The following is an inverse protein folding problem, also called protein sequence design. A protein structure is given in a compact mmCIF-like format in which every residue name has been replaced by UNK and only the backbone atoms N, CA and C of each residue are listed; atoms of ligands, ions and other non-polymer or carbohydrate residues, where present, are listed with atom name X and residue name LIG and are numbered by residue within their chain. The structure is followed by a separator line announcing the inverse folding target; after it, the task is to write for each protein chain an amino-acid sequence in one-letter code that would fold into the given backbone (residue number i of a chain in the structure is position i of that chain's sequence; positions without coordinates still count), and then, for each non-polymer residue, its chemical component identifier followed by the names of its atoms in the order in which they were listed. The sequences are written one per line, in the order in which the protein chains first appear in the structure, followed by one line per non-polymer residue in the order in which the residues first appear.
data_IF_052932226525
#
_entry.id   IF_052932226525
#
_cell.length_a   1.000
_cell.length_b   1.000
_cell.length_c   1.000
_cell.angle_alpha   90.00
_cell.angle_beta   90.00
_cell.angle_gamma   90.00
#
_symmetry.space_group_name_H-M   'P 1'
#
loop_
_entity.id
_entity.type
_entity.pdbx_description
1 polymer ?
#
# COMPACT_ATOMS: atom_id res chain seq x y z
N UNK A 1 -28.92 -36.42 -2.25
CA UNK A 1 -27.92 -35.29 -3.49
C UNK A 1 -27.69 -34.61 -2.32
N UNK A 2 -26.02 -34.71 -1.90
CA UNK A 2 -24.93 -33.83 -1.61
C UNK A 2 -24.63 -32.62 -2.35
N UNK A 3 -25.33 -31.67 -2.30
CA UNK A 3 -25.11 -30.08 -2.85
C UNK A 3 -23.80 -29.92 -3.24
N UNK A 4 -23.07 -29.84 -4.04
CA UNK A 4 -21.66 -29.72 -4.47
C UNK A 4 -21.03 -28.59 -3.62
N UNK A 5 -20.12 -28.51 -2.56
CA UNK A 5 -19.56 -27.15 -2.10
C UNK A 5 -18.69 -26.44 -3.00
N UNK A 6 -18.79 -26.87 -4.26
CA UNK A 6 -18.60 -25.35 -5.57
C UNK A 6 -19.81 -25.17 -6.35
N UNK A 7 -20.38 -24.50 -5.74
CA UNK A 7 -20.97 -23.84 -6.78
C UNK A 7 -20.26 -22.15 -6.72
N UNK A 8 -18.92 -21.48 -6.74
CA UNK A 8 -18.31 -20.75 -6.35
C UNK A 8 -18.40 -19.77 -6.91
N UNK A 9 -19.18 -19.15 -7.98
CA UNK A 9 -20.07 -18.47 -8.47
C UNK A 9 -20.74 -17.27 -7.30
N UNK A 10 -21.52 -18.73 -6.77
CA UNK A 10 -22.51 -18.38 -6.03
C UNK A 10 -22.11 -17.38 -4.70
N UNK A 11 -20.80 -18.38 -4.45
CA UNK A 11 -20.33 -18.22 -2.46
C UNK A 11 -19.60 -16.92 -2.75
N UNK A 12 -18.86 -16.55 -3.65
CA UNK A 12 -17.96 -15.58 -3.82
C UNK A 12 -19.18 -13.90 -4.13
N UNK A 13 -20.11 -14.03 -5.15
CA UNK A 13 -20.70 -13.09 -5.24
C UNK A 13 -21.79 -13.14 -3.88
N UNK A 14 -22.41 -13.97 -2.77
CA UNK A 14 -22.87 -14.25 -1.89
C UNK A 14 -22.09 -13.56 -0.58
N UNK A 15 -20.64 -13.73 -0.74
CA UNK A 15 -20.09 -13.40 0.22
C UNK A 15 -19.59 -11.86 0.07
N UNK A 16 -19.42 -11.27 -1.35
CA UNK A 16 -19.14 -9.94 -1.33
C UNK A 16 -20.65 -9.53 -1.25
N UNK A 17 -21.72 -9.85 -1.53
CA UNK A 17 -23.21 -8.83 -1.23
C UNK A 17 -23.93 -8.75 0.36
N UNK A 18 -23.13 -9.86 1.44
CA UNK A 18 -23.20 -9.59 2.33
C UNK A 18 -21.80 -8.97 3.48
N UNK A 19 -20.61 -9.09 3.08
CA UNK A 19 -19.49 -9.06 4.03
C UNK A 19 -19.00 -7.73 3.34
N UNK A 20 -19.15 -7.23 2.08
CA UNK A 20 -18.02 -6.31 1.10
C UNK A 20 -19.13 -5.20 0.66
N UNK A 21 -19.13 -4.15 1.23
CA UNK A 21 -19.82 -2.87 0.84
C UNK A 21 -18.87 -2.49 -0.56
N UNK A 22 -19.37 -1.31 -1.45
CA UNK A 22 -18.62 -1.18 -2.10
C UNK A 22 -18.07 0.45 -1.68
N UNK A 23 -18.41 0.56 -1.26
CA UNK A 23 -17.69 1.96 0.47
C UNK A 23 -16.28 1.36 0.49
N UNK A 24 -16.29 0.22 1.06
CA UNK A 24 -15.27 -0.51 1.82
C UNK A 24 -14.19 -0.90 0.75
N UNK A 25 -14.55 -1.13 -0.91
CA UNK A 25 -13.75 -0.58 -1.60
C UNK A 25 -13.32 0.72 -1.97
N UNK A 26 -14.01 1.74 -2.06
CA UNK A 26 -13.81 3.02 -2.58
C UNK A 26 -12.65 3.64 -1.13
N UNK A 27 -12.97 3.49 -0.13
CA UNK A 27 -11.87 3.76 0.70
C UNK A 27 -10.52 2.81 0.82
N UNK A 28 -10.25 1.24 0.34
CA UNK A 28 -10.14 0.79 0.26
C UNK A 28 -8.29 1.36 -0.95
N UNK A 29 -9.23 2.17 -2.47
CA UNK A 29 -8.79 2.53 -2.95
C UNK A 29 -7.19 3.29 -2.93
N UNK A 30 -7.78 3.96 -1.62
CA UNK A 30 -6.59 5.24 -0.85
C UNK A 30 -5.05 4.22 -0.46
N UNK A 31 -5.54 2.94 -0.52
CA UNK A 31 -4.30 2.26 -0.46
C UNK A 31 -3.20 1.79 -1.72
N UNK A 32 -4.57 1.18 -2.64
CA UNK A 32 -3.77 0.79 -3.93
C UNK A 32 -3.39 1.87 -4.81
N UNK A 33 -4.01 2.82 -4.49
CA UNK A 33 -3.63 4.46 -5.09
C UNK A 33 -3.63 5.59 -4.38
N UNK A 34 -2.90 5.69 -3.84
CA UNK A 34 -2.59 6.89 -2.84
C UNK A 34 -2.79 8.09 -3.40
N UNK A 35 -2.93 8.96 -2.77
CA UNK A 35 -2.59 10.56 -3.14
C UNK A 35 -1.52 10.82 -2.69
N UNK A 36 -0.54 11.13 -4.11
CA UNK A 36 0.86 11.62 -4.49
C UNK A 36 1.31 12.82 -4.41
N UNK A 37 2.40 13.30 -4.08
CA UNK A 37 2.75 14.81 -4.17
C UNK A 37 4.29 14.60 -4.29
N UNK A 38 4.47 15.61 -4.65
CA UNK A 38 5.77 16.10 -4.87
C UNK A 38 6.97 16.92 -4.13
N UNK A 39 8.23 16.43 -3.20
CA UNK A 39 8.80 18.09 -2.67
C UNK A 39 10.39 17.35 -3.78
N UNK A 40 10.14 18.79 -4.36
CA UNK A 40 11.53 18.65 -5.51
C UNK A 40 11.42 17.67 -6.22
N UNK A 41 12.08 16.96 -6.70
CA UNK A 41 12.14 15.66 -8.00
C UNK A 41 11.69 14.43 -7.16
N UNK A 42 11.51 14.55 -5.61
CA UNK A 42 11.01 13.40 -4.98
C UNK A 42 9.57 13.08 -5.34
N UNK A 43 8.88 11.73 -5.50
CA UNK A 43 7.35 11.85 -5.20
C UNK A 43 7.47 10.90 -3.80
N UNK A 44 6.46 11.64 -3.25
CA UNK A 44 5.71 10.61 -1.90
C UNK A 44 4.27 10.47 -1.64
N UNK A 45 3.91 9.46 -0.90
CA UNK A 45 2.32 9.26 -0.67
C UNK A 45 1.90 9.64 0.46
N UNK A 46 0.51 9.86 0.20
CA UNK A 46 -0.20 10.01 1.84
C UNK A 46 -1.28 9.03 1.67
N UNK A 47 -1.77 7.99 2.13
CA UNK A 47 -2.71 7.10 2.28
C UNK A 47 -3.81 7.77 2.99
N UNK A 48 -3.94 8.98 4.23
CA UNK A 48 -4.88 9.17 4.58
C UNK A 48 -5.13 10.55 4.16
N UNK A 49 -4.41 11.24 3.25
CA UNK A 49 -4.54 12.53 2.64
C UNK A 49 -4.46 13.76 3.31
N UNK A 50 -4.08 13.31 4.30
CA UNK A 50 -3.63 14.69 5.54
C UNK A 50 -2.23 15.01 6.10
N UNK A 51 -0.98 13.94 5.61
CA UNK A 51 0.05 14.49 5.89
C UNK A 51 0.86 15.17 5.33
N UNK A 52 0.88 15.57 3.52
CA UNK A 52 1.36 16.35 2.84
C UNK A 52 2.74 17.11 3.35
N UNK A 53 1.54 18.33 4.42
CA UNK A 53 1.90 19.13 5.02
C UNK A 53 3.52 18.85 6.01
N UNK A 54 3.19 18.18 6.86
CA UNK A 54 3.93 17.33 7.83
C UNK A 54 5.51 16.56 7.68
N UNK A 55 5.40 15.47 5.76
CA UNK A 55 5.88 15.52 5.53
C UNK A 55 6.82 16.63 4.71
N UNK A 56 6.24 17.66 3.82
CA UNK A 56 7.32 17.93 3.56
C UNK A 56 7.98 18.94 3.97
N UNK A 57 7.50 19.35 5.64
CA UNK A 57 8.05 20.55 6.62
C UNK A 57 9.81 19.30 7.13
N UNK A 58 9.11 18.05 7.26
CA UNK A 58 10.12 17.41 8.00
C UNK A 58 11.23 16.86 7.06
N UNK A 59 11.20 16.71 5.52
CA UNK A 59 11.64 16.35 4.38
C UNK A 59 12.53 17.38 4.73
N UNK A 60 12.25 18.42 4.15
CA UNK A 60 12.87 19.69 3.89
C UNK A 60 14.06 20.10 5.05
N UNK A 61 14.03 19.50 6.18
CA UNK A 61 15.10 19.95 7.17
C UNK A 61 16.33 18.60 6.92
N UNK A 62 17.83 19.24 7.53
CA UNK A 62 19.10 17.81 6.96
C UNK A 62 18.48 16.68 7.67
N UNK A 63 19.09 16.05 7.06
CA UNK A 63 18.64 14.12 7.81
C UNK A 63 20.14 14.10 8.30
N UNK A 64 19.62 14.16 9.95
CA UNK A 64 20.50 13.68 11.31
C UNK A 64 21.07 12.42 10.84
N UNK A 65 21.17 11.19 10.32
CA UNK A 65 21.91 10.39 9.46
C UNK A 65 22.92 10.42 8.08
N UNK A 66 22.76 11.97 7.34
CA UNK A 66 23.31 11.87 5.92
C UNK A 66 23.24 10.48 5.01
N UNK A 67 21.80 10.55 5.15
CA UNK A 67 21.64 9.08 4.21
C UNK A 67 21.14 9.96 2.91
N UNK A 68 20.87 9.23 1.81
CA UNK A 68 21.04 9.45 0.49
C UNK A 68 19.29 10.31 0.43
N UNK A 69 19.20 10.76 -0.78
CA UNK A 69 17.74 10.90 -0.52
C UNK A 69 16.80 9.93 -0.91
N UNK A 70 17.42 8.71 -1.38
CA UNK A 70 16.36 7.69 -2.44
C UNK A 70 16.45 6.97 -1.22
N UNK A 71 17.13 6.67 0.00
CA UNK A 71 16.84 6.28 1.16
C UNK A 71 15.97 6.57 1.97
N UNK A 72 16.06 7.95 2.27
CA UNK A 72 15.27 9.13 2.96
C UNK A 72 13.49 8.77 2.33
N UNK A 73 13.57 9.33 1.15
CA UNK A 73 12.16 8.70 0.57
C UNK A 73 11.38 7.27 0.95
N UNK A 74 12.56 6.44 0.46
CA UNK A 74 11.81 4.49 0.88
C UNK A 74 11.63 4.64 2.33
N UNK A 75 12.07 5.51 3.79
CA UNK A 75 11.12 5.58 4.82
C UNK A 75 10.38 6.52 4.71
N UNK A 76 10.22 7.22 4.07
CA UNK A 76 9.21 8.15 4.39
C UNK A 76 7.63 7.70 3.51
N UNK A 77 7.84 7.03 2.63
CA UNK A 77 6.93 6.06 1.40
C UNK A 77 6.95 4.73 2.29
N UNK A 78 7.41 4.25 3.24
CA UNK A 78 7.13 2.76 4.13
C UNK A 78 5.79 2.82 4.85
N UNK A 79 5.35 1.62 4.31
CA UNK A 79 3.84 1.62 4.86
C UNK A 79 3.45 0.44 5.87
N UNK A 80 3.50 -0.03 6.60
CA UNK A 80 3.61 -1.55 7.74
C UNK A 80 2.09 -1.84 7.23
N UNK A 81 1.86 -2.98 6.35
CA UNK A 81 0.74 -3.85 5.87
C UNK A 81 -0.08 -4.06 6.73
N UNK A 82 0.74 -4.50 7.72
CA UNK A 82 -0.54 -5.41 8.82
C UNK A 82 -0.88 -3.77 9.94
N UNK A 83 -0.74 -2.55 9.77
CA UNK A 83 -1.15 -1.53 10.78
C UNK A 83 -2.50 -1.16 9.91
N UNK A 84 -2.46 -1.10 8.54
CA UNK A 84 -3.49 -0.51 7.38
C UNK A 84 -5.16 -1.89 8.28
N UNK A 85 -4.65 -2.97 8.63
CA UNK A 85 -5.50 -3.64 9.41
C UNK A 85 -5.54 -4.42 10.02
N UNK A 86 -4.91 -3.25 11.32
CA UNK A 86 -4.69 -3.28 12.67
C UNK A 86 -5.70 -4.18 13.14
N UNK A 87 -7.08 -3.99 13.47
CA UNK A 87 -7.91 -4.49 14.15
C UNK A 87 -8.25 -5.85 13.54
N UNK A 88 -8.05 -5.90 12.77
CA UNK A 88 -8.17 -7.86 11.78
C UNK A 88 -7.27 -8.50 11.50
N UNK A 89 -5.93 -8.04 12.39
CA UNK A 89 -4.46 -8.50 12.02
C UNK A 89 -4.64 -10.00 12.67
N UNK A 90 -5.06 -10.60 13.56
CA UNK A 90 -5.36 -11.35 14.43
C UNK A 90 -6.39 -12.51 13.80
N UNK A 91 -7.18 -12.11 12.92
CA UNK A 91 -7.82 -13.09 12.38
C UNK A 91 -7.65 -13.32 10.83
N UNK A 92 -6.69 -12.87 10.41
CA UNK A 92 -5.76 -13.49 9.05
C UNK A 92 -4.87 -13.97 9.07
N UNK A 93 -4.42 -14.65 7.58
CA UNK A 93 -3.31 -15.74 8.24
C UNK A 93 -2.30 -14.84 7.32
N UNK A 94 -0.90 -14.96 7.65
CA UNK A 94 0.27 -14.33 7.13
C UNK A 94 0.13 -14.80 5.38
N UNK A 95 -0.02 -15.96 5.16
CA UNK A 95 -0.22 -15.70 3.43
C UNK A 95 -1.17 -14.85 3.32
N UNK A 96 -2.62 -14.28 3.81
CA UNK A 96 -3.47 -13.48 3.77
C UNK A 96 -2.84 -11.97 3.62
N UNK A 97 -2.29 -11.77 4.41
CA UNK A 97 -1.44 -10.60 4.29
C UNK A 97 -0.29 -10.07 3.59
N UNK A 98 0.56 -11.15 3.16
CA UNK A 98 1.45 -11.36 1.99
C UNK A 98 0.95 -11.20 0.73
N UNK A 99 -0.29 -12.24 0.53
CA UNK A 99 -1.21 -11.73 -0.61
C UNK A 99 -1.63 -10.10 -0.76
N UNK A 100 -2.28 -9.58 0.04
CA UNK A 100 -2.41 -8.46 0.30
C UNK A 100 -1.46 -7.22 -0.17
N UNK A 101 -0.23 -7.40 0.47
CA UNK A 101 1.17 -6.38 0.54
C UNK A 101 1.39 -6.69 -1.49
N UNK A 102 1.59 -8.64 -1.88
CA UNK A 102 1.75 -8.23 -3.26
C UNK A 102 0.59 -7.35 -3.79
N UNK A 103 -0.48 -7.23 -3.98
CA UNK A 103 -1.76 -6.87 -4.61
C UNK A 103 -1.30 -5.24 -4.24
N UNK A 104 -0.63 -4.75 -3.29
CA UNK A 104 -0.55 -2.98 -3.02
C UNK A 104 0.52 -3.01 -3.67
N UNK A 105 1.60 -3.82 -4.14
CA UNK A 105 2.87 -3.74 -4.63
C UNK A 105 2.37 -3.44 -5.89
N UNK A 106 1.67 -4.30 -6.46
CA UNK A 106 1.64 -4.73 -8.20
C UNK A 106 0.42 -3.30 -8.48
N UNK A 107 -0.06 -2.88 -7.83
CA UNK A 107 -1.01 -1.67 -8.05
C UNK A 107 -0.27 -0.24 -7.87
N UNK A 108 0.50 -0.18 -6.94
CA UNK A 108 1.90 1.20 -6.62
C UNK A 108 2.73 1.08 -8.03
N UNK A 109 2.81 -0.05 -8.56
CA UNK A 109 4.22 -0.21 -9.55
C UNK A 109 3.15 0.07 -11.37
N UNK A 110 1.83 -0.32 -11.04
CA UNK A 110 1.28 -0.17 -12.26
C UNK A 110 0.92 1.92 -12.28
N UNK A 111 0.26 2.67 -11.22
CA UNK A 111 -0.11 3.67 -10.76
C UNK A 111 1.48 4.40 -10.86
N UNK A 112 2.71 4.21 -10.64
CA UNK A 112 3.79 5.22 -10.28
C UNK A 112 4.05 5.15 -12.12
N UNK A 113 4.19 3.66 -12.89
CA UNK A 113 4.39 3.98 -13.94
C UNK A 113 3.95 4.35 -15.04
N UNK A 114 1.93 4.36 -14.94
CA UNK A 114 1.23 5.73 -15.37
C UNK A 114 1.06 6.84 -15.48
N UNK A 115 1.52 7.10 -14.15
CA UNK A 115 1.43 8.85 -13.62
C UNK A 115 2.93 9.20 -13.82
N UNK A 116 3.75 9.07 -13.84
CA UNK A 116 5.24 9.11 -14.14
C UNK A 116 6.06 8.24 -15.24
N UNK A 117 5.93 8.19 -16.72
CA UNK A 117 6.73 7.01 -17.33
C UNK A 117 7.66 7.48 -17.74
N UNK A 118 7.99 8.77 -17.22
CA UNK A 118 9.68 8.83 -17.22
C UNK A 118 10.86 8.61 -16.55
N UNK A 119 9.89 8.38 -15.09
CA UNK A 119 10.39 8.57 -13.53
C UNK A 119 10.87 7.11 -13.41
N UNK A 120 11.92 6.47 -13.18
CA UNK A 120 12.04 5.04 -12.75
C UNK A 120 11.81 5.21 -11.15
N UNK A 121 10.53 3.86 -10.44
CA UNK A 121 10.31 3.52 -9.38
C UNK A 121 11.29 2.28 -8.91
N UNK A 122 11.67 1.69 -7.92
CA UNK A 122 11.70 0.31 -7.26
C UNK A 122 10.66 0.52 -6.29
N UNK A 123 9.57 -0.34 -6.47
CA UNK A 123 8.58 -0.99 -5.60
C UNK A 123 9.07 -1.73 -4.86
N UNK A 124 9.11 -2.21 -3.53
CA UNK A 124 9.42 -3.75 -2.64
C UNK A 124 8.88 -4.01 -1.58
N UNK A 125 8.69 -4.92 -1.15
CA UNK A 125 8.18 -5.89 -0.04
C UNK A 125 9.42 -6.13 0.75
N UNK A 126 9.56 -5.42 1.94
CA UNK A 126 10.55 -5.73 3.02
C UNK A 126 9.92 -6.27 4.71
N UNK A 127 10.69 -7.08 5.13
CA UNK A 127 10.39 -7.23 7.03
C UNK A 127 9.80 -8.57 6.73
N UNK A 128 9.52 -9.24 7.68
CA UNK A 128 8.73 -10.81 7.88
C UNK A 128 7.51 -10.82 7.52
N UNK A 129 6.97 -12.14 7.09
CA UNK A 129 5.49 -12.36 6.72
C UNK A 129 4.55 -12.50 7.26
N UNK A 130 4.86 -11.67 8.94
CA UNK A 130 3.91 -11.10 10.20
C UNK A 130 3.75 -9.96 9.52
N UNK A 131 4.47 -8.81 9.50
CA UNK A 131 4.86 -7.51 9.25
C UNK A 131 5.68 -7.32 7.90
N UNK A 132 4.87 -7.51 6.98
CA UNK A 132 5.38 -6.68 5.94
C UNK A 132 5.42 -5.20 5.61
N UNK A 133 6.27 -4.56 5.36
CA UNK A 133 6.43 -3.36 4.93
C UNK A 133 6.29 -3.38 3.69
N UNK A 134 5.62 -2.17 2.86
CA UNK A 134 5.74 -2.08 1.52
C UNK A 134 6.30 -0.65 1.17
N UNK A 135 6.79 -0.56 -0.06
CA UNK A 135 7.55 0.94 0.12
C UNK A 135 7.74 1.14 -1.58
N UNK A 136 7.86 2.63 -1.84
CA UNK A 136 8.52 3.16 -3.21
C UNK A 136 9.67 4.13 -3.08
N UNK A 137 10.57 4.09 -3.85
CA UNK A 137 11.57 5.19 -3.97
C UNK A 137 12.16 5.30 -5.33
N UNK A 138 12.75 6.25 -5.46
CA UNK A 138 13.51 6.62 -6.77
C UNK A 138 15.18 6.30 -6.27
N UNK A 139 15.52 5.84 -7.67
CA UNK A 139 17.04 5.39 -7.46
C UNK A 139 18.13 6.75 -7.19
#
# INVERSE_FOLDING_TARGET
MQDSIYNSDSSLRAYMNLEIYPEDIEIFLNVLTPKIFEIGDRVFFDIDGEQEAIITENYSKNDPLDRSDSERQKDWNSTNVAEIFFNNMDNSSNETIMNIANLIKSNWEYYLLNKYPDTKFTVEIYGESFEPWITFYQP
#
